data_IF_411026561121
#
_entry.id   IF_411026561121
#
_cell.length_a   1.000
_cell.length_b   1.000
_cell.length_c   1.000
_cell.angle_alpha   90.00
_cell.angle_beta   90.00
_cell.angle_gamma   90.00
#
_symmetry.space_group_name_H-M   'P 1'
#
loop_
_entity.id
_entity.type
_entity.pdbx_description
1 polymer ?
#
# COMPACT_ATOMS: atom_id res chain seq x y z
N UNK A 1 7.22 19.92 -47.53
CA UNK A 1 7.55 19.36 -46.18
C UNK A 1 7.09 17.74 -46.03
N UNK A 2 8.27 16.78 -45.99
CA UNK A 2 7.85 15.63 -45.99
C UNK A 2 7.41 15.39 -44.46
N UNK A 3 5.95 15.28 -43.97
CA UNK A 3 5.81 14.82 -42.38
C UNK A 3 6.21 13.53 -42.61
N UNK A 4 7.93 13.43 -41.72
CA UNK A 4 7.91 12.35 -41.71
C UNK A 4 7.47 11.93 -40.08
N UNK A 5 6.17 11.05 -39.92
CA UNK A 5 5.51 10.73 -39.35
C UNK A 5 6.80 10.03 -38.67
N UNK A 6 6.72 9.87 -37.44
CA UNK A 6 7.68 9.21 -36.34
C UNK A 6 7.12 7.86 -35.71
N UNK A 7 7.65 6.99 -36.12
CA UNK A 7 7.42 5.47 -36.62
C UNK A 7 7.76 5.08 -35.61
N UNK A 8 6.90 5.44 -34.08
CA UNK A 8 7.39 4.79 -32.96
C UNK A 8 7.04 2.83 -33.26
N UNK A 9 8.46 2.37 -33.35
CA UNK A 9 8.85 0.86 -33.01
C UNK A 9 9.61 0.34 -31.59
N UNK A 10 9.39 -1.11 -31.56
CA UNK A 10 10.32 -1.62 -29.97
C UNK A 10 11.54 -1.14 -31.07
N UNK A 11 12.76 -0.71 -29.68
CA UNK A 11 14.02 -0.50 -30.48
C UNK A 11 14.68 0.85 -31.10
N UNK A 12 13.49 1.77 -31.51
CA UNK A 12 14.01 2.87 -31.76
C UNK A 12 13.93 3.78 -30.52
N UNK A 13 15.07 4.92 -31.11
CA UNK A 13 15.50 5.74 -29.75
C UNK A 13 14.41 6.72 -30.01
N UNK A 14 14.31 8.13 -29.42
CA UNK A 14 13.45 9.01 -29.42
C UNK A 14 13.85 9.79 -28.60
N UNK A 15 13.85 11.27 -28.94
CA UNK A 15 13.94 12.10 -28.19
C UNK A 15 12.23 12.81 -27.12
N UNK A 16 12.24 12.92 -26.53
CA UNK A 16 10.33 13.00 -25.89
C UNK A 16 10.74 14.14 -24.98
N UNK A 17 9.62 15.00 -24.27
CA UNK A 17 9.34 15.42 -23.36
C UNK A 17 8.14 15.14 -22.40
N UNK A 18 8.33 14.92 -21.30
CA UNK A 18 7.46 14.24 -20.27
C UNK A 18 6.70 15.39 -19.47
N UNK A 19 5.53 14.74 -19.94
CA UNK A 19 4.28 15.92 -20.07
C UNK A 19 3.74 16.04 -18.21
N UNK A 20 4.08 14.86 -18.27
CA UNK A 20 2.84 14.43 -16.65
C UNK A 20 3.20 12.98 -15.93
N UNK A 21 3.03 12.32 -14.77
CA UNK A 21 3.31 10.90 -14.11
C UNK A 21 1.78 10.51 -14.51
N UNK A 22 1.74 9.15 -15.12
CA UNK A 22 0.66 8.20 -15.29
C UNK A 22 1.02 7.68 -13.90
N UNK A 23 -0.40 7.15 -13.25
CA UNK A 23 -1.15 6.34 -12.41
C UNK A 23 0.09 4.97 -12.41
N UNK A 24 0.96 5.04 -11.18
CA UNK A 24 1.56 3.87 -11.26
C UNK A 24 3.41 4.75 -10.98
N UNK A 25 3.26 5.93 -11.64
CA UNK A 25 4.38 6.95 -11.15
C UNK A 25 5.38 6.58 -12.26
N UNK A 26 4.71 6.45 -13.92
CA UNK A 26 5.79 6.78 -14.94
C UNK A 26 5.60 7.97 -15.41
N UNK A 27 6.31 8.31 -15.76
CA UNK A 27 6.61 9.54 -17.01
C UNK A 27 5.57 9.71 -18.30
N UNK A 28 4.98 10.18 -18.61
CA UNK A 28 3.71 10.23 -19.70
C UNK A 28 4.21 11.43 -20.62
N UNK A 29 5.08 11.09 -21.89
CA UNK A 29 4.91 12.03 -23.35
C UNK A 29 4.14 11.52 -24.35
N UNK A 30 3.75 12.13 -25.12
CA UNK A 30 2.87 12.06 -26.42
C UNK A 30 3.72 12.57 -27.83
N UNK A 31 4.01 11.52 -28.66
CA UNK A 31 4.43 12.14 -29.66
C UNK A 31 3.40 11.64 -30.69
N UNK A 32 2.83 12.64 -31.48
CA UNK A 32 1.63 12.71 -32.56
C UNK A 32 0.82 11.90 -31.68
N UNK A 33 -0.05 12.76 -30.94
CA UNK A 33 -0.88 12.21 -30.14
C UNK A 33 -0.95 10.41 -29.57
N UNK A 34 0.02 9.64 -29.58
CA UNK A 34 0.81 8.29 -29.08
C UNK A 34 1.23 8.90 -28.24
N UNK A 35 0.30 8.12 -26.98
CA UNK A 35 0.79 7.84 -25.47
C UNK A 35 2.95 6.84 -25.57
N UNK A 36 3.68 7.75 -24.90
CA UNK A 36 4.71 6.51 -24.76
C UNK A 36 4.85 7.07 -22.76
N UNK A 37 4.90 5.83 -22.29
CA UNK A 37 4.86 5.62 -20.66
C UNK A 37 6.68 6.06 -20.62
N UNK A 38 7.57 6.80 -19.83
CA UNK A 38 8.58 6.60 -19.39
C UNK A 38 9.11 6.52 -18.32
N UNK A 39 9.71 5.51 -18.60
CA UNK A 39 10.75 4.88 -16.98
C UNK A 39 11.04 5.97 -16.44
N UNK A 40 10.85 5.86 -14.73
CA UNK A 40 11.14 6.87 -13.95
C UNK A 40 11.05 8.83 -15.11
N UNK A 41 10.97 8.65 -15.45
CA UNK A 41 10.27 10.09 -16.36
C UNK A 41 9.63 11.01 -15.15
N UNK A 42 9.97 12.61 -15.17
CA UNK A 42 9.72 13.18 -14.79
C UNK A 42 9.31 14.17 -15.14
N UNK A 43 8.44 15.24 -14.65
CA UNK A 43 7.75 16.16 -15.64
C UNK A 43 8.46 17.22 -15.94
N UNK A 44 8.19 17.71 -17.32
CA UNK A 44 9.45 18.38 -17.87
C UNK A 44 10.30 18.49 -18.11
N UNK A 45 11.32 16.93 -18.34
CA UNK A 45 12.19 16.16 -18.30
C UNK A 45 12.28 16.49 -20.36
N UNK A 46 13.50 16.69 -21.02
CA UNK A 46 13.84 16.38 -22.14
C UNK A 46 14.43 15.72 -22.09
N UNK A 47 14.24 14.08 -22.90
CA UNK A 47 15.23 12.70 -22.61
C UNK A 47 14.79 12.47 -23.62
N UNK A 48 16.40 11.60 -24.03
CA UNK A 48 16.64 10.43 -25.26
C UNK A 48 16.07 9.03 -24.46
N UNK A 49 15.02 8.60 -25.36
CA UNK A 49 14.43 6.91 -24.65
C UNK A 49 14.60 6.00 -25.80
N UNK A 50 14.81 4.68 -24.94
CA UNK A 50 14.21 3.53 -26.31
C UNK A 50 13.07 3.15 -25.59
N UNK A 51 12.50 2.74 -26.57
CA UNK A 51 11.21 2.11 -26.81
C UNK A 51 11.38 0.32 -26.77
N UNK A 52 11.08 0.31 -25.14
CA UNK A 52 11.19 -1.59 -25.01
C UNK A 52 10.03 -2.17 -25.58
N UNK A 53 9.05 -1.77 -25.18
CA UNK A 53 7.62 -2.13 -25.44
C UNK A 53 6.69 -1.45 -26.56
N UNK A 54 6.17 -2.15 -27.13
CA UNK A 54 4.63 -1.75 -28.11
C UNK A 54 3.60 -2.03 -27.77
N UNK A 55 2.37 -1.45 -28.13
CA UNK A 55 1.14 -1.77 -28.19
C UNK A 55 0.05 -1.11 -29.04
N UNK A 56 -0.85 -1.44 -28.90
CA UNK A 56 -1.80 -0.46 -30.47
C UNK A 56 -1.81 0.62 -29.72
N UNK A 57 -2.14 0.85 -28.39
CA UNK A 57 -2.89 2.31 -28.11
C UNK A 57 -1.60 3.21 -27.31
N UNK A 58 -0.45 2.95 -27.31
CA UNK A 58 0.63 3.05 -26.28
C UNK A 58 2.02 2.54 -26.60
N UNK A 59 3.45 3.13 -26.29
CA UNK A 59 4.79 2.54 -25.87
C UNK A 59 5.13 2.72 -24.65
N UNK A 60 5.66 1.90 -24.21
CA UNK A 60 6.83 1.78 -22.83
C UNK A 60 8.16 2.39 -23.48
N UNK A 61 8.84 3.30 -22.68
CA UNK A 61 10.30 3.61 -22.86
C UNK A 61 11.03 3.86 -21.81
N UNK A 62 12.51 3.48 -21.49
CA UNK A 62 13.23 3.74 -20.53
C UNK A 62 14.20 4.65 -20.75
N UNK A 63 14.65 5.45 -19.99
CA UNK A 63 15.67 6.61 -20.65
C UNK A 63 16.87 6.42 -20.77
N UNK A 64 17.57 6.49 -21.58
CA UNK A 64 18.59 6.48 -21.86
C UNK A 64 19.97 7.54 -21.59
N UNK A 65 19.14 8.66 -21.78
CA UNK A 65 20.15 10.38 -21.46
C UNK A 65 19.09 11.37 -20.96
N UNK A 66 19.35 11.65 -20.32
CA UNK A 66 18.57 13.24 -19.84
C UNK A 66 19.26 14.36 -20.62
N UNK A 67 18.71 15.14 -21.61
CA UNK A 67 19.15 16.00 -22.29
C UNK A 67 18.84 17.26 -21.72
N UNK A 68 18.09 17.56 -20.76
CA UNK A 68 17.76 18.10 -20.23
C UNK A 68 16.85 18.19 -19.00
N UNK A 69 17.34 18.37 -17.94
CA UNK A 69 16.61 18.37 -16.36
C UNK A 69 15.20 19.59 -16.46
N UNK A 70 14.56 18.46 -15.53
CA UNK A 70 13.20 19.48 -15.09
C UNK A 70 13.92 20.35 -14.14
N UNK A 71 13.10 21.32 -13.76
CA UNK A 71 13.20 22.83 -12.74
C UNK A 71 12.46 21.88 -11.82
N UNK A 72 11.32 21.19 -11.63
CA UNK A 72 10.89 20.29 -10.68
C UNK A 72 11.43 19.48 -10.14
N UNK A 73 12.84 18.76 -10.37
CA UNK A 73 13.45 17.61 -10.27
C UNK A 73 14.25 18.12 -8.79
N UNK A 74 14.54 16.93 -7.96
CA UNK A 74 14.84 16.89 -6.63
C UNK A 74 15.78 15.80 -6.45
N UNK A 75 17.21 15.68 -5.66
CA UNK A 75 18.07 14.39 -5.34
C UNK A 75 17.07 13.89 -4.63
N UNK A 76 17.06 12.30 -5.12
CA UNK A 76 16.61 11.41 -4.17
C UNK A 76 17.86 10.64 -3.59
N UNK A 77 17.35 10.35 -2.15
CA UNK A 77 18.40 10.19 -0.61
C UNK A 77 18.57 8.51 -0.96
N UNK A 78 18.59 8.13 -1.91
CA UNK A 78 19.08 6.68 -2.23
C UNK A 78 19.53 6.49 -3.48
N UNK A 79 20.14 5.42 -4.14
CA UNK A 79 20.47 5.27 -5.52
C UNK A 79 19.42 4.07 -5.76
N UNK A 80 18.44 3.47 -4.82
CA UNK A 80 18.01 2.53 -5.45
C UNK A 80 16.04 2.71 -5.15
N UNK A 81 15.67 4.58 -5.11
CA UNK A 81 14.16 4.94 -4.96
C UNK A 81 13.60 4.36 -5.99
N UNK A 82 13.88 3.90 -7.54
CA UNK A 82 13.15 4.15 -8.51
C UNK A 82 12.73 2.52 -8.28
N UNK A 83 12.92 1.89 -7.49
CA UNK A 83 12.13 0.65 -6.80
C UNK A 83 11.38 0.68 -5.53
N UNK A 84 11.66 1.21 -4.94
CA UNK A 84 10.78 1.73 -2.90
C UNK A 84 10.06 3.20 -3.08
N UNK A 85 10.53 3.92 -3.37
CA UNK A 85 9.67 5.38 -3.29
C UNK A 85 10.25 6.20 -4.99
N UNK A 86 9.52 5.99 -5.85
CA UNK A 86 10.09 6.42 -7.05
C UNK A 86 9.87 7.78 -7.44
N UNK A 87 8.95 8.61 -6.52
CA UNK A 87 8.53 9.41 -6.84
C UNK A 87 9.45 11.31 -6.32
N UNK A 88 10.71 10.27 -5.25
CA UNK A 88 11.84 10.92 -4.65
C UNK A 88 12.89 11.74 -5.49
N UNK A 89 12.65 11.64 -6.73
CA UNK A 89 13.40 12.32 -7.60
C UNK A 89 12.10 13.60 -7.75
N UNK A 90 11.02 13.94 -7.54
CA UNK A 90 10.19 15.17 -7.61
C UNK A 90 10.22 15.93 -6.59
N UNK A 91 9.63 17.63 -6.40
CA UNK A 91 9.56 17.80 -5.30
C UNK A 91 7.97 17.51 -4.86
N UNK A 92 8.09 17.33 -3.92
CA UNK A 92 6.91 16.92 -2.72
C UNK A 92 5.69 17.86 -2.85
N UNK A 93 5.54 18.80 -3.42
CA UNK A 93 4.58 19.76 -3.55
C UNK A 93 4.08 19.16 -5.61
N UNK A 94 5.16 19.04 -6.10
CA UNK A 94 4.65 18.69 -7.42
C UNK A 94 4.31 17.32 -7.38
N UNK A 95 4.78 16.53 -5.93
CA UNK A 95 3.85 14.75 -6.23
C UNK A 95 2.49 15.14 -5.84
N UNK A 96 2.28 15.91 -4.81
CA UNK A 96 0.68 16.11 -4.85
C UNK A 96 0.23 16.53 -5.75
N UNK A 97 0.17 17.59 -6.48
CA UNK A 97 -0.37 18.08 -7.61
C UNK A 97 -0.26 16.92 -9.05
N UNK A 98 0.21 16.55 -9.46
CA UNK A 98 0.20 15.07 -10.00
C UNK A 98 -0.58 14.18 -9.55
N UNK A 99 -0.41 13.24 -7.98
CA UNK A 99 -1.35 12.56 -7.43
C UNK A 99 -2.73 12.94 -7.87
N UNK A 100 -2.80 14.47 -7.34
CA UNK A 100 -4.69 15.03 -7.83
C UNK A 100 -4.82 14.88 -8.98
N UNK A 101 -3.93 15.20 -9.80
CA UNK A 101 -4.01 15.43 -11.41
C UNK A 101 -4.88 13.80 -11.79
N UNK A 102 -4.06 12.84 -11.45
CA UNK A 102 -4.68 11.51 -11.39
C UNK A 102 -5.88 10.74 -10.83
N UNK A 103 -5.99 11.86 -9.87
CA UNK A 103 -7.55 11.32 -9.71
C UNK A 103 -9.09 12.63 -10.43
N UNK A 104 -8.32 13.31 -10.70
CA UNK A 104 -9.21 13.94 -11.86
C UNK A 104 -9.47 13.38 -13.01
N UNK A 105 -8.18 13.07 -13.70
CA UNK A 105 -8.01 12.33 -15.06
C UNK A 105 -8.89 10.79 -15.33
N UNK A 106 -8.67 10.46 -13.77
CA UNK A 106 -9.64 9.10 -13.89
C UNK A 106 -11.25 8.89 -13.43
N UNK A 107 -11.44 10.12 -12.72
CA UNK A 107 -12.58 10.42 -12.84
C UNK A 107 -13.38 10.97 -13.90
N UNK A 108 -12.70 12.20 -15.01
CA UNK A 108 -13.23 12.33 -15.95
C UNK A 108 -13.21 11.21 -16.89
N UNK A 109 -12.07 10.92 -17.37
CA UNK A 109 -12.16 9.88 -18.15
C UNK A 109 -12.92 8.27 -17.95
N UNK A 110 -12.80 7.80 -17.30
CA UNK A 110 -13.26 6.48 -16.74
C UNK A 110 -15.04 6.74 -15.64
N UNK A 111 -14.94 7.43 -14.87
CA UNK A 111 -16.34 8.11 -14.39
C UNK A 111 -17.51 9.01 -15.24
N UNK A 112 -16.70 9.37 -16.55
CA UNK A 112 -17.50 10.51 -17.30
C UNK A 112 -17.86 11.59 -16.15
N UNK A 113 -17.14 12.12 -15.07
CA UNK A 113 -17.34 13.45 -14.37
C UNK A 113 -16.64 14.52 -15.00
N UNK A 114 -17.24 14.82 -15.78
CA UNK A 114 -16.24 16.15 -16.56
C UNK A 114 -16.07 17.66 -15.45
N UNK A 115 -16.55 17.86 -14.73
CA UNK A 115 -16.39 18.85 -14.00
C UNK A 115 -16.16 18.66 -12.53
N UNK A 116 -15.36 17.46 -12.31
CA UNK A 116 -15.25 16.92 -11.23
C UNK A 116 -13.50 17.65 -10.84
N UNK A 117 -13.60 17.96 -9.82
CA UNK A 117 -12.77 18.70 -8.95
C UNK A 117 -11.94 18.04 -7.27
N UNK A 118 -10.96 17.81 -6.76
CA UNK A 118 -10.59 17.24 -5.07
C UNK A 118 -11.13 18.64 -5.11
N UNK A 119 -12.00 18.48 -3.71
CA UNK A 119 -12.09 19.65 -2.45
C UNK A 119 -11.04 20.34 -1.72
N UNK A 120 -10.12 18.80 -1.12
CA UNK A 120 -8.95 19.01 -0.02
C UNK A 120 -8.15 17.73 -0.61
N UNK A 121 -6.47 18.49 -0.42
CA UNK A 121 -5.43 17.61 -0.51
C UNK A 121 -4.98 17.51 0.72
N UNK A 122 -4.81 16.82 1.97
CA UNK A 122 -3.97 16.49 2.98
C UNK A 122 -2.40 16.11 2.79
N UNK A 123 -1.49 16.76 3.13
CA UNK A 123 -0.47 16.39 2.60
C UNK A 123 0.16 15.73 4.18
N UNK A 124 1.52 15.01 3.79
CA UNK A 124 1.95 14.54 4.74
C UNK A 124 3.00 15.39 5.72
N UNK A 125 2.78 15.35 6.88
CA UNK A 125 3.91 16.28 7.70
C UNK A 125 5.82 15.50 7.23
N UNK A 126 5.25 13.91 8.23
CA UNK A 126 6.32 12.97 8.05
C UNK A 126 6.42 12.55 6.45
N UNK A 127 7.21 13.06 5.26
CA UNK A 127 7.63 13.05 4.33
C UNK A 127 8.62 11.44 4.24
N UNK A 128 9.39 11.19 5.17
CA UNK A 128 10.33 9.93 5.48
C UNK A 128 9.92 9.34 6.59
N UNK A 129 10.95 8.33 7.08
CA UNK A 129 10.57 7.73 8.26
C UNK A 129 9.04 6.85 8.89
N UNK A 130 8.36 7.44 7.71
CA UNK A 130 6.63 7.24 8.15
C UNK A 130 6.08 5.55 8.16
N UNK A 131 7.05 4.84 7.61
CA UNK A 131 6.22 3.63 6.73
C UNK A 131 6.42 2.49 8.50
N UNK A 132 5.52 2.05 8.98
CA UNK A 132 5.23 1.09 10.45
C UNK A 132 5.21 -0.05 9.55
N UNK A 133 5.02 -0.84 8.69
CA UNK A 133 5.38 -2.03 8.00
C UNK A 133 6.05 -2.29 7.08
N UNK A 134 7.16 -2.81 7.20
CA UNK A 134 8.23 -3.76 5.94
C UNK A 134 8.20 -5.19 5.94
N UNK A 135 8.76 -5.46 4.66
CA UNK A 135 8.97 -6.74 4.47
C UNK A 135 9.94 -6.65 3.20
N UNK A 136 11.11 -7.49 4.01
CA UNK A 136 12.54 -7.53 3.05
C UNK A 136 12.07 -9.08 2.31
N UNK A 137 13.06 -9.61 1.25
CA UNK A 137 13.13 -10.94 1.06
C UNK A 137 14.57 -11.37 1.50
N UNK A 138 14.85 -12.44 1.67
CA UNK A 138 15.86 -13.21 1.83
C UNK A 138 16.10 -13.94 -0.16
N UNK A 139 17.32 -13.58 -0.69
CA UNK A 139 17.33 -14.21 -1.84
C UNK A 139 18.89 -15.00 -1.98
N UNK A 140 19.00 -15.86 -2.80
CA UNK A 140 19.76 -16.43 -3.40
C UNK A 140 20.51 -15.80 -4.43
N UNK A 141 19.37 -15.26 -5.31
CA UNK A 141 19.75 -14.25 -6.28
C UNK A 141 19.53 -13.30 -6.46
N UNK A 142 20.57 -12.34 -5.93
CA UNK A 142 20.76 -10.68 -5.86
C UNK A 142 20.83 -10.17 -7.18
N UNK A 143 20.25 -9.01 -7.21
CA UNK A 143 20.22 -8.30 -8.70
C UNK A 143 21.29 -7.41 -8.29
N UNK A 144 22.20 -7.33 -9.89
CA UNK A 144 23.78 -6.50 -9.42
C UNK A 144 22.99 -5.32 -10.43
N UNK A 145 23.57 -4.00 -9.96
CA UNK A 145 23.55 -2.76 -10.28
C UNK A 145 23.83 -2.64 -11.62
N UNK A 146 23.73 -2.11 -12.62
CA UNK A 146 24.89 -1.82 -13.82
C UNK A 146 26.26 -0.74 -13.40
N UNK A 147 25.63 -0.23 -12.17
CA UNK A 147 27.12 0.52 -11.65
C UNK A 147 27.95 0.05 -10.41
N UNK A 148 27.56 -1.51 -10.40
CA UNK A 148 28.63 -2.32 -9.27
C UNK A 148 29.55 -2.95 -10.26
N UNK A 149 30.75 -3.18 -9.41
CA UNK A 149 31.75 -3.85 -10.30
C UNK A 149 31.63 -4.96 -10.93
N UNK A 150 32.30 -5.72 -12.02
CA UNK A 150 32.08 -7.30 -12.39
C UNK A 150 32.37 -7.81 -11.31
N UNK A 151 32.36 -9.21 -11.35
CA UNK A 151 32.25 -10.69 -10.29
C UNK A 151 31.76 -10.10 -8.48
N UNK A 152 31.19 -8.97 -8.70
CA UNK A 152 30.47 -8.85 -7.32
C UNK A 152 29.27 -10.25 -6.89
N UNK A 153 29.93 -10.92 -5.95
CA UNK A 153 28.93 -12.01 -5.34
C UNK A 153 27.05 -11.85 -5.56
N UNK A 154 26.46 -12.27 -6.17
CA UNK A 154 25.30 -12.73 -6.41
C UNK A 154 24.50 -13.70 -5.20
N UNK A 155 25.20 -14.27 -4.43
CA UNK A 155 24.96 -15.83 -3.81
C UNK A 155 23.69 -14.85 -2.63
N UNK A 156 23.57 -14.02 -2.28
CA UNK A 156 22.63 -13.34 -0.96
C UNK A 156 22.70 -11.95 -1.76
N UNK A 157 20.82 -11.82 -1.09
CA UNK A 157 20.55 -10.37 -0.95
C UNK A 157 19.62 -10.48 0.37
N UNK A 158 19.34 -9.36 0.85
CA UNK A 158 17.80 -9.34 1.76
C UNK A 158 17.79 -7.89 1.57
N UNK A 159 16.58 -7.69 0.99
CA UNK A 159 15.88 -6.45 0.03
C UNK A 159 14.67 -6.50 -0.69
N UNK A 160 14.44 -5.77 -1.55
CA UNK A 160 12.85 -5.66 -2.49
C UNK A 160 13.32 -6.58 -3.77
N UNK A 161 12.05 -6.91 -3.90
CA UNK A 161 12.13 -7.93 -5.76
C UNK A 161 11.86 -6.55 -6.34
N UNK A 162 12.55 -7.17 -7.34
CA UNK A 162 12.94 -6.03 -8.65
C UNK A 162 11.18 -5.83 -9.38
N UNK A 163 10.77 -4.79 -9.50
CA UNK A 163 9.55 -4.91 -10.22
C UNK A 163 9.11 -5.67 -11.71
N UNK A 164 9.00 -6.52 -11.46
CA UNK A 164 8.44 -7.83 -12.64
C UNK A 164 9.21 -8.77 -12.61
N UNK A 165 10.19 -9.02 -11.80
CA UNK A 165 10.86 -10.23 -11.54
C UNK A 165 10.73 -10.84 -10.25
N UNK A 166 9.82 -11.50 -9.97
CA UNK A 166 9.48 -12.18 -8.48
C UNK A 166 10.63 -13.18 -8.26
N UNK A 167 12.07 -13.39 -9.15
CA UNK A 167 12.61 -14.39 -9.00
C UNK A 167 14.36 -13.56 -8.21
N UNK A 168 14.52 -12.22 -8.65
CA UNK A 168 15.43 -11.20 -7.87
C UNK A 168 15.11 -10.50 -7.06
N UNK A 169 16.19 -10.16 -6.17
CA UNK A 169 15.95 -9.23 -5.35
C UNK A 169 17.54 -8.17 -5.10
N UNK A 170 16.41 -6.87 -5.05
CA UNK A 170 17.40 -5.85 -4.91
C UNK A 170 18.23 -6.21 -3.15
N UNK A 171 19.54 -6.06 -2.85
CA UNK A 171 19.80 -6.01 -2.15
C UNK A 171 20.10 -4.60 -1.24
N UNK A 172 19.09 -4.01 -0.10
CA UNK A 172 19.34 -2.58 0.05
C UNK A 172 19.87 -2.47 1.48
N UNK A 173 20.86 -1.43 1.76
CA UNK A 173 20.74 -0.89 2.81
C UNK A 173 20.38 -0.31 4.14
N UNK A 174 19.46 0.68 3.32
CA UNK A 174 18.86 1.30 3.10
C UNK A 174 17.28 2.07 3.02
N UNK A 175 16.57 2.06 3.72
CA UNK A 175 15.08 2.64 3.35
C UNK A 175 14.70 3.27 4.16
N UNK A 176 14.75 4.98 3.41
CA UNK A 176 14.39 5.99 4.21
C UNK A 176 12.63 6.47 4.31
N UNK A 177 12.09 5.31 4.06
CA UNK A 177 10.31 5.48 4.23
C UNK A 177 9.95 4.84 5.77
N UNK A 178 11.51 4.07 5.93
CA UNK A 178 11.15 3.58 7.01
C UNK A 178 11.55 4.21 8.87
N UNK A 179 11.70 3.56 9.76
CA UNK A 179 12.08 4.00 10.82
C UNK A 179 13.75 3.57 10.76
N UNK A 180 15.00 4.68 11.11
CA UNK A 180 16.19 4.43 11.24
C UNK A 180 16.65 2.89 11.63
N UNK A 181 15.95 2.68 13.18
CA UNK A 181 16.16 1.44 13.78
C UNK A 181 15.89 -0.11 12.93
N UNK A 182 15.41 0.49 11.62
CA UNK A 182 15.06 -0.92 10.72
C UNK A 182 15.87 -1.37 9.63
N UNK A 183 16.93 0.23 9.51
CA UNK A 183 17.84 -0.42 8.67
C UNK A 183 19.17 -0.89 9.52
N UNK A 184 19.07 -0.53 10.94
CA UNK A 184 20.66 -1.12 11.80
C UNK A 184 19.36 -2.72 11.57
N UNK A 185 18.79 -3.03 11.82
CA UNK A 185 17.70 -4.09 12.04
C UNK A 185 18.07 -5.19 10.71
N UNK A 186 18.39 -4.80 9.67
CA UNK A 186 18.71 -5.11 8.25
C UNK A 186 20.02 -5.74 8.37
N UNK A 187 21.04 -4.31 8.43
CA UNK A 187 22.39 -4.58 8.60
C UNK A 187 23.06 -5.77 9.55
N UNK A 188 22.46 -6.13 9.90
CA UNK A 188 22.51 -7.04 11.41
C UNK A 188 22.18 -8.46 10.52
N UNK A 189 20.75 -8.31 10.44
CA UNK A 189 20.47 -9.57 9.76
C UNK A 189 21.15 -10.22 8.71
N UNK A 190 21.87 -9.10 7.97
CA UNK A 190 22.19 -9.66 6.48
C UNK A 190 24.10 -10.10 6.73
N UNK A 191 24.64 -9.42 7.85
CA UNK A 191 25.91 -9.54 8.37
C UNK A 191 25.97 -10.66 9.57
N UNK A 192 24.74 -11.13 9.59
CA UNK A 192 24.71 -12.60 10.78
C UNK A 192 24.49 -13.82 9.73
N UNK A 193 23.47 -13.39 8.74
CA UNK A 193 23.36 -14.75 7.72
C UNK A 193 24.40 -14.79 6.76
N UNK A 194 25.17 -14.05 6.54
CA UNK A 194 26.74 -13.71 5.63
C UNK A 194 27.29 -14.71 6.69
N UNK A 195 27.37 -14.57 7.74
CA UNK A 195 28.74 -15.38 9.08
C UNK A 195 28.00 -16.94 8.63
N UNK A 196 27.19 -17.12 8.52
CA UNK A 196 25.96 -18.80 9.52
C UNK A 196 25.70 -19.57 8.20
N UNK A 197 26.48 -20.13 7.37
CA UNK A 197 26.13 -21.08 6.26
C UNK A 197 24.86 -21.70 6.25
N UNK A 198 24.41 -22.08 8.25
CA UNK A 198 22.78 -22.92 8.36
C UNK A 198 21.76 -21.67 7.63
N UNK A 199 21.69 -20.79 7.72
CA UNK A 199 20.84 -19.25 7.78
C UNK A 199 20.87 -19.28 5.69
N UNK A 200 20.46 -20.43 5.13
CA UNK A 200 20.23 -20.25 3.46
C UNK A 200 19.19 -19.69 2.96
N UNK A 201 19.00 -18.47 2.63
CA UNK A 201 17.83 -18.10 2.07
C UNK A 201 17.33 -19.34 0.93
N UNK A 202 15.85 -19.00 1.21
CA UNK A 202 15.15 -19.51 0.72
C UNK A 202 15.20 -19.55 -1.11
N UNK A 203 15.28 -20.19 -1.81
CA UNK A 203 15.21 -20.29 -3.17
C UNK A 203 13.54 -20.88 -3.59
N UNK A 204 12.54 -20.12 -4.78
CA UNK A 204 11.27 -20.30 -4.87
C UNK A 204 11.74 -21.29 -5.89
N UNK A 205 13.07 -21.22 -6.87
CA UNK A 205 13.26 -21.93 -7.91
C UNK A 205 13.24 -23.72 -7.45
N UNK A 206 14.09 -24.00 -6.77
CA UNK A 206 14.13 -25.27 -6.18
C UNK A 206 13.63 -25.52 -4.82
N UNK A 207 13.29 -24.91 -4.06
CA UNK A 207 12.49 -24.93 -3.47
C UNK A 207 13.11 -25.31 -2.27
N UNK A 208 14.61 -24.89 -1.79
CA UNK A 208 15.70 -25.14 -1.40
C UNK A 208 16.41 -23.65 -0.44
N UNK A 209 16.38 -24.11 0.89
CA UNK A 209 16.84 -23.25 1.61
C UNK A 209 15.67 -22.74 2.89
N UNK A 210 16.34 -21.76 3.85
CA UNK A 210 15.63 -21.55 5.05
C UNK A 210 14.79 -20.36 5.40
N UNK A 211 15.82 -19.17 5.06
CA UNK A 211 14.94 -17.96 5.27
C UNK A 211 14.45 -17.66 4.31
N UNK A 212 12.95 -16.92 4.36
CA UNK A 212 12.17 -16.56 3.42
C UNK A 212 11.96 -14.74 3.40
N UNK A 213 11.37 -14.41 4.78
CA UNK A 213 11.07 -12.50 5.01
C UNK A 213 11.81 -12.53 6.01
N UNK A 214 12.49 -11.23 6.05
CA UNK A 214 12.65 -10.44 7.23
C UNK A 214 11.32 -9.36 7.53
N UNK A 215 10.49 -10.03 8.22
CA UNK A 215 9.25 -8.28 8.44
C UNK A 215 9.11 -7.48 9.82
N UNK A 216 9.71 -6.59 9.62
CA UNK A 216 9.27 -4.79 10.98
C UNK A 216 8.27 -4.55 10.82
N UNK A 217 7.35 -3.97 12.26
CA UNK A 217 6.39 -3.62 12.78
C UNK A 217 6.53 -2.56 13.73
N UNK A 218 6.20 -0.98 13.41
CA UNK A 218 6.71 -0.39 14.46
C UNK A 218 5.47 -0.25 15.06
N UNK A 219 5.23 0.28 16.45
CA UNK A 219 4.07 0.86 17.04
C UNK A 219 4.43 2.38 16.99
N UNK A 220 4.24 3.42 16.40
CA UNK A 220 5.10 4.12 16.18
C UNK A 220 4.40 5.48 17.01
N UNK A 221 3.74 5.20 17.77
CA UNK A 221 2.50 5.72 19.36
C UNK A 221 3.29 4.80 20.40
N UNK A 222 3.79 3.97 20.16
CA UNK A 222 3.68 3.18 21.61
C UNK A 222 5.33 3.00 21.60
N UNK A 223 6.09 3.03 20.94
CA UNK A 223 7.70 2.53 20.60
C UNK A 223 7.87 1.41 20.94
N UNK A 224 7.31 0.56 20.24
CA UNK A 224 7.04 -0.76 20.30
C UNK A 224 7.90 -1.28 18.97
N UNK A 225 8.21 -2.20 18.61
CA UNK A 225 8.78 -2.56 17.61
C UNK A 225 8.63 -4.45 17.29
N UNK A 226 8.23 -5.34 16.44
CA UNK A 226 8.26 -6.46 16.10
C UNK A 226 9.64 -7.03 15.22
N UNK A 227 9.89 -7.80 15.36
CA UNK A 227 10.40 -8.53 14.17
C UNK A 227 9.89 -9.86 14.14
N UNK A 228 9.94 -10.14 13.02
CA UNK A 228 8.97 -11.27 12.17
C UNK A 228 9.95 -11.79 11.37
N UNK A 229 10.51 -13.26 11.61
CA UNK A 229 11.32 -13.68 10.70
C UNK A 229 10.75 -14.96 9.94
N UNK A 230 10.20 -15.10 9.04
CA UNK A 230 10.13 -15.95 8.10
C UNK A 230 10.44 -17.33 7.64
N UNK A 231 10.03 -18.43 8.08
CA UNK A 231 11.15 -19.63 7.28
C UNK A 231 10.57 -20.68 6.92
N UNK A 232 11.33 -21.95 5.87
CA UNK A 232 10.16 -21.96 5.09
C UNK A 232 10.10 -23.46 5.71
N UNK A 233 10.52 -23.65 7.15
CA UNK A 233 10.17 -25.15 7.88
C UNK A 233 10.51 -24.32 9.47
N UNK A 234 9.84 -25.37 10.15
CA UNK A 234 10.27 -25.09 11.95
C UNK A 234 11.47 -25.69 12.38
N UNK A 235 12.31 -25.05 12.43
CA UNK A 235 13.52 -24.97 13.24
C UNK A 235 13.97 -23.51 13.76
N UNK A 236 13.47 -22.99 15.00
CA UNK A 236 13.93 -22.44 16.10
C UNK A 236 15.14 -22.14 16.23
N UNK A 237 16.14 -23.46 16.54
CA UNK A 237 17.10 -23.42 17.14
C UNK A 237 18.29 -22.81 15.95
N UNK A 238 18.36 -23.49 14.75
CA UNK A 238 18.70 -22.58 13.37
C UNK A 238 18.78 -21.07 13.60
N UNK A 239 17.35 -20.35 13.72
CA UNK A 239 17.44 -18.47 14.09
C UNK A 239 18.22 -18.27 15.57
N UNK A 240 18.96 -19.13 16.27
CA UNK A 240 19.64 -18.56 17.81
C UNK A 240 21.02 -17.34 17.11
N UNK A 241 21.97 -17.97 16.27
CA UNK A 241 22.43 -16.91 15.87
C UNK A 241 22.36 -15.19 15.33
N UNK A 242 20.87 -15.43 14.63
CA UNK A 242 20.08 -14.26 14.43
C UNK A 242 19.45 -13.46 15.68
N UNK A 243 18.50 -14.46 16.32
CA UNK A 243 17.69 -13.98 17.12
C UNK A 243 18.53 -13.26 18.13
N UNK A 244 19.66 -13.56 18.94
CA UNK A 244 20.54 -13.72 19.84
C UNK A 244 21.85 -12.48 19.28
N UNK A 245 21.81 -12.34 18.49
CA UNK A 245 22.50 -10.98 17.75
C UNK A 245 21.68 -9.58 18.15
N UNK A 246 20.12 -9.82 17.29
CA UNK A 246 19.19 -8.88 17.35
C UNK A 246 18.87 -8.31 18.86
N UNK A 247 18.27 -9.44 19.68
CA UNK A 247 17.96 -8.99 20.75
C UNK A 247 19.61 -8.00 21.58
N UNK A 248 20.20 -9.17 21.51
CA UNK A 248 21.63 -7.95 22.26
C UNK A 248 21.81 -6.67 21.76
N UNK A 249 21.74 -6.72 20.20
CA UNK A 249 21.95 -5.05 19.78
C UNK A 249 21.06 -4.23 19.10
N UNK A 250 19.91 -4.72 19.67
CA UNK A 250 18.46 -4.07 19.27
C UNK A 250 17.66 -4.12 20.66
N UNK A 251 18.18 -3.42 21.67
CA UNK A 251 17.16 -3.64 22.76
C UNK A 251 15.82 -3.21 22.56
N UNK A 252 15.36 -2.87 21.92
CA UNK A 252 14.10 -1.97 21.46
C UNK A 252 13.34 -2.60 21.19
N UNK A 253 13.85 -3.79 20.50
CA UNK A 253 12.68 -4.92 20.03
C UNK A 253 11.57 -5.51 21.77
N UNK A 254 10.76 -5.07 21.14
CA UNK A 254 9.50 -5.99 22.48
C UNK A 254 9.07 -7.03 22.13
N UNK A 255 8.95 -7.22 20.89
CA UNK A 255 8.29 -8.82 20.40
C UNK A 255 9.05 -9.62 19.00
N UNK A 256 9.27 -10.66 18.76
CA UNK A 256 10.25 -11.35 17.83
C UNK A 256 9.08 -12.69 18.36
N UNK A 257 8.91 -13.06 16.27
CA UNK A 257 7.66 -14.05 16.62
C UNK A 257 8.63 -14.68 15.12
N UNK A 258 8.60 -16.27 14.88
CA UNK A 258 9.06 -16.66 13.55
C UNK A 258 7.64 -17.57 13.36
N UNK A 259 7.13 -17.02 11.82
CA UNK A 259 5.97 -17.69 11.37
C UNK A 259 6.89 -18.17 9.89
N UNK A 260 6.35 -19.60 10.19
CA UNK A 260 6.55 -20.88 9.58
C UNK A 260 5.78 -21.08 7.98
N UNK A 261 6.29 -20.44 7.08
CA UNK A 261 5.19 -21.07 5.77
C UNK A 261 6.28 -21.82 5.14
N UNK A 262 5.31 -22.84 4.53
CA UNK A 262 5.78 -24.49 3.94
C UNK A 262 5.49 -24.51 2.66
N UNK A 263 4.56 -23.34 2.92
CA UNK A 263 3.82 -23.29 1.08
C UNK A 263 5.03 -22.81 0.27
N UNK A 264 4.87 -23.11 -1.51
CA UNK A 264 5.35 -22.61 -2.38
C UNK A 264 5.02 -21.31 -2.49
N UNK A 265 4.15 -20.61 -2.16
CA UNK A 265 4.08 -19.62 -2.56
C UNK A 265 4.48 -18.52 -1.93
N UNK A 266 5.68 -17.58 -2.71
CA UNK A 266 6.66 -16.27 -1.87
C UNK A 266 5.61 -15.54 -1.05
N UNK A 267 5.14 -15.42 0.24
CA UNK A 267 4.04 -14.67 1.29
C UNK A 267 4.88 -15.06 2.28
N UNK A 268 4.98 -13.51 3.15
CA UNK A 268 5.51 -13.61 4.09
C UNK A 268 4.25 -13.42 5.40
N UNK A 269 3.62 -14.66 4.82
CA UNK A 269 2.98 -14.97 6.07
C UNK A 269 3.04 -16.48 6.12
N UNK A 270 3.10 -17.33 7.56
CA UNK A 270 2.77 -18.27 7.44
C UNK A 270 1.81 -19.41 8.16
N UNK A 271 1.60 -20.33 8.26
CA UNK A 271 0.67 -21.33 8.69
C UNK A 271 0.64 -21.44 10.33
N UNK A 272 1.55 -21.16 10.93
CA UNK A 272 1.51 -20.89 11.93
C UNK A 272 3.23 -20.01 12.46
N UNK A 273 2.90 -19.72 14.03
CA UNK A 273 3.83 -18.75 14.41
C UNK A 273 4.16 -19.64 16.08
N UNK A 274 5.73 -19.28 15.88
CA UNK A 274 6.09 -19.31 17.15
C UNK A 274 6.88 -17.99 17.83
N UNK A 275 6.74 -17.66 19.23
CA UNK A 275 6.56 -16.41 19.93
C UNK A 275 7.89 -17.28 20.35
N UNK A 276 9.22 -15.96 20.18
CA UNK A 276 10.26 -15.98 20.30
C UNK A 276 10.88 -15.54 21.74
N UNK A 277 10.12 -14.02 21.84
CA UNK A 277 10.19 -13.01 22.80
C UNK A 277 8.98 -11.76 23.16
N UNK A 278 8.59 -11.04 23.94
CA UNK A 278 7.68 -10.89 24.45
C UNK A 278 6.73 -10.82 24.18
N UNK A 279 5.63 -10.32 23.26
CA UNK A 279 4.49 -10.73 23.22
C UNK A 279 4.23 -11.25 21.28
N UNK A 280 2.79 -11.47 21.06
CA UNK A 280 2.84 -12.03 19.80
C UNK A 280 2.42 -10.70 18.78
N UNK A 281 2.35 -9.62 19.58
CA UNK A 281 1.94 -8.30 19.01
C UNK A 281 2.48 -7.37 19.13
N UNK A 282 2.43 -6.56 18.51
CA UNK A 282 2.69 -4.82 19.40
C UNK A 282 1.47 -4.49 19.75
N UNK A 283 1.45 -2.89 20.23
CA UNK A 283 0.60 -1.74 20.07
C UNK A 283 0.42 -0.55 18.94
N UNK A 284 -0.15 0.00 18.74
CA UNK A 284 -0.58 1.11 18.21
C UNK A 284 -1.40 1.96 18.48
N UNK A 285 -1.28 3.20 18.29
CA UNK A 285 -2.65 3.83 18.57
C UNK A 285 -2.74 5.13 17.59
N UNK A 286 -3.92 4.62 17.20
CA UNK A 286 -4.52 6.17 16.07
C UNK A 286 -5.96 6.92 16.52
N UNK A 287 -5.45 8.15 16.98
CA UNK A 287 -6.36 9.42 18.14
C UNK A 287 -6.23 8.74 19.61
N UNK A 288 -7.12 8.37 20.34
CA UNK A 288 -7.24 7.66 21.41
C UNK A 288 -7.60 6.01 21.85
N UNK A 289 -7.48 5.42 20.46
CA UNK A 289 -7.66 4.28 20.35
C UNK A 289 -6.40 3.82 20.10
N UNK A 290 -6.65 2.25 20.88
CA UNK A 290 -5.75 1.30 21.16
C UNK A 290 -5.64 0.07 20.34
N UNK A 291 -4.86 -0.28 19.27
CA UNK A 291 -4.82 -1.40 18.46
C UNK A 291 -3.63 -2.62 18.92
N UNK A 292 -4.43 -4.03 18.80
CA UNK A 292 -2.77 -4.57 19.01
C UNK A 292 -3.10 -5.28 17.76
N UNK A 293 -1.79 -5.36 17.26
CA UNK A 293 -1.11 -5.53 15.69
C UNK A 293 -0.24 -6.94 16.03
N UNK A 294 -1.15 -7.95 15.17
CA UNK A 294 0.26 -9.51 15.12
C UNK A 294 1.16 -9.20 13.90
N UNK A 295 1.93 -10.20 13.61
CA UNK A 295 2.52 -10.42 12.62
C UNK A 295 1.79 -10.27 11.67
N UNK A 296 0.74 -11.19 11.24
CA UNK A 296 -0.02 -10.93 10.36
C UNK A 296 -1.14 -10.40 9.76
N UNK A 297 -1.51 -9.21 11.19
CA UNK A 297 -2.44 -8.15 10.62
C UNK A 297 -2.25 -7.15 9.78
N UNK A 298 -3.10 -6.78 9.00
CA UNK A 298 -3.62 -6.07 8.24
C UNK A 298 -3.63 -4.19 9.65
N UNK A 299 -3.05 -3.73 9.16
CA UNK A 299 -3.03 -2.07 9.59
C UNK A 299 -2.54 -0.95 9.07
N UNK A 300 -2.81 -0.39 8.95
CA UNK A 300 -2.46 1.36 8.04
C UNK A 300 -0.85 1.64 8.38
N UNK A 301 -0.51 1.44 7.06
CA UNK A 301 1.42 1.38 6.80
C UNK A 301 2.15 2.80 7.42
N UNK A 302 1.04 3.75 7.37
CA UNK A 302 1.53 4.83 7.75
C UNK A 302 0.61 5.60 9.26
N UNK A 303 1.05 5.16 10.51
CA UNK A 303 -0.09 5.40 11.80
C UNK A 303 -0.10 7.16 11.54
N UNK A 304 0.46 8.26 11.14
CA UNK A 304 0.22 9.40 11.38
C UNK A 304 -1.03 10.00 10.43
N UNK A 305 -0.57 9.39 8.99
CA UNK A 305 -1.56 9.67 7.90
C UNK A 305 -3.10 9.27 8.03
N UNK A 306 -2.77 7.84 8.59
CA UNK A 306 -4.40 6.76 8.82
C UNK A 306 -4.71 7.73 9.48
N UNK A 307 -4.25 8.43 11.00
CA UNK A 307 -5.22 8.78 11.52
C UNK A 307 -6.00 10.47 10.86
N UNK A 308 -4.78 10.84 9.93
CA UNK A 308 -5.78 11.93 9.46
C UNK A 308 -6.43 11.76 8.17
N UNK A 309 -6.37 10.51 7.49
CA UNK A 309 -7.33 9.33 6.94
C UNK A 309 -8.96 9.08 7.80
N UNK A 310 -8.61 8.85 9.03
CA UNK A 310 -10.03 8.59 9.66
C UNK A 310 -10.73 9.77 10.22
N UNK A 311 -9.99 10.77 10.01
CA UNK A 311 -10.24 12.08 10.86
C UNK A 311 -11.36 12.35 9.98
N UNK A 312 -10.59 12.39 8.47
CA UNK A 312 -11.51 12.94 7.20
C UNK A 312 -12.67 11.80 7.29
N UNK A 313 -12.64 10.49 7.16
CA UNK A 313 -13.96 10.11 6.82
C UNK A 313 -14.81 10.44 8.72
N UNK A 314 -14.68 10.55 9.41
CA UNK A 314 -15.42 10.80 10.51
C UNK A 314 -16.01 12.07 10.41
N UNK A 315 -15.13 13.01 9.85
CA UNK A 315 -15.84 14.67 9.11
C UNK A 315 -16.35 14.76 8.29
N UNK A 316 -16.30 13.92 7.00
CA UNK A 316 -17.52 13.85 6.10
C UNK A 316 -18.65 13.09 6.53
N UNK A 317 -18.70 12.00 7.42
CA UNK A 317 -19.34 10.94 7.92
C UNK A 317 -20.62 12.03 8.62
N UNK A 318 -20.70 13.42 8.95
CA UNK A 318 -21.27 14.09 10.23
C UNK A 318 -22.40 13.23 10.58
N UNK A 319 -21.80 12.37 11.43
CA UNK A 319 -22.62 11.71 12.60
C UNK A 319 -22.77 12.67 13.87
N UNK A 320 -24.21 12.51 14.13
CA UNK A 320 -24.63 13.29 15.66
C UNK A 320 -25.40 12.19 16.53
N UNK A 321 -25.16 10.83 16.74
CA UNK A 321 -25.28 10.05 17.86
C UNK A 321 -26.73 9.24 17.47
N UNK A 322 -27.49 9.33 15.93
CA UNK A 322 -28.42 8.27 15.53
C UNK A 322 -28.11 7.35 14.90
N UNK A 323 -27.18 7.66 13.81
CA UNK A 323 -26.71 6.90 12.84
C UNK A 323 -26.67 5.44 13.08
N UNK A 324 -27.02 4.67 12.16
CA UNK A 324 -26.25 2.75 11.83
C UNK A 324 -25.80 3.35 10.51
N UNK A 325 -24.28 3.02 11.31
CA UNK A 325 -23.43 2.79 10.37
C UNK A 325 -22.84 1.44 10.08
N UNK A 326 -22.63 1.21 8.60
CA UNK A 326 -21.72 -0.09 7.77
C UNK A 326 -20.52 0.38 7.39
N UNK A 327 -19.58 -0.63 7.97
CA UNK A 327 -18.34 -0.58 7.45
C UNK A 327 -18.22 -1.80 6.48
N UNK A 328 -17.82 -1.50 5.49
CA UNK A 328 -17.88 -3.13 4.44
C UNK A 328 -16.24 -3.11 4.02
N UNK A 329 -15.94 -4.68 4.40
CA UNK A 329 -14.38 -4.73 4.13
C UNK A 329 -13.62 -4.03 5.06
N UNK A 330 -14.06 -4.19 6.92
CA UNK A 330 -13.74 -3.92 7.64
C UNK A 330 -12.22 -4.04 8.00
N UNK A 331 -12.07 -4.67 7.65
CA UNK A 331 -10.40 -5.65 8.33
C UNK A 331 -10.61 -5.87 10.30
N UNK A 332 -9.83 -5.03 10.39
CA UNK A 332 -9.14 -4.99 11.95
C UNK A 332 -10.10 -4.44 12.30
N UNK A 333 -11.15 -3.71 11.61
CA UNK A 333 -12.12 -2.79 12.16
C UNK A 333 -11.84 -0.97 12.71
N UNK A 334 -10.80 -0.63 12.55
CA UNK A 334 -10.16 0.55 12.45
C UNK A 334 -11.18 1.54 12.11
N UNK A 335 -11.84 1.57 11.10
CA UNK A 335 -12.53 2.49 10.84
C UNK A 335 -13.88 2.73 11.60
N UNK A 336 -14.20 1.05 11.74
CA UNK A 336 -15.35 0.80 12.76
C UNK A 336 -15.70 1.43 13.73
N UNK A 337 -14.57 1.32 14.65
CA UNK A 337 -13.87 1.73 15.86
C UNK A 337 -13.70 3.46 16.08
N UNK A 338 -13.33 3.69 15.02
CA UNK A 338 -13.32 5.14 14.85
C UNK A 338 -14.01 6.42 15.02
N UNK A 339 -15.42 5.63 13.91
CA UNK A 339 -16.71 5.91 14.21
C UNK A 339 -17.67 5.83 14.95
N UNK A 340 -17.51 4.51 15.79
CA UNK A 340 -17.92 4.68 16.89
C UNK A 340 -18.44 5.19 18.06
N UNK A 341 -17.61 6.03 18.48
CA UNK A 341 -17.56 7.73 19.10
C UNK A 341 -18.47 8.62 18.64
N UNK A 342 -19.15 8.25 17.57
CA UNK A 342 -20.24 9.03 16.96
C UNK A 342 -21.08 8.84 16.76
N UNK A 343 -21.47 7.49 15.76
CA UNK A 343 -22.17 6.54 15.97
C UNK A 343 -23.49 5.88 16.75
N UNK A 344 -24.60 5.49 16.59
CA UNK A 344 -25.51 4.93 17.41
C UNK A 344 -25.24 3.71 17.84
N UNK A 345 -24.91 2.86 16.25
CA UNK A 345 -24.15 1.13 16.17
C UNK A 345 -23.48 1.91 15.10
N UNK A 346 -22.33 0.69 14.95
CA UNK A 346 -21.84 0.63 13.94
C UNK A 346 -21.74 -1.27 13.58
N UNK A 347 -21.97 -1.36 12.18
CA UNK A 347 -21.47 -2.82 11.77
C UNK A 347 -20.51 -3.21 10.80
N UNK A 348 -19.64 -3.47 11.27
CA UNK A 348 -18.01 -4.18 10.48
C UNK A 348 -18.76 -5.50 10.03
N UNK A 349 -18.49 -5.59 8.32
CA UNK A 349 -18.60 -6.84 7.78
C UNK A 349 -17.18 -7.31 6.80
N UNK A 350 -16.95 -8.29 6.99
CA UNK A 350 -15.16 -8.84 6.85
C UNK A 350 -15.25 -10.23 6.44
N UNK A 351 -14.50 -11.14 5.57
CA UNK A 351 -14.76 -12.61 4.91
C UNK A 351 -13.91 -12.71 6.28
N UNK A 352 -12.78 -12.61 6.47
CA UNK A 352 -11.63 -13.52 6.77
C UNK A 352 -11.58 -13.23 8.66
N UNK A 353 -11.56 -15.05 8.89
CA UNK A 353 -12.25 -14.54 10.39
C UNK A 353 -11.22 -14.54 11.52
N UNK A 354 -9.47 -14.14 10.80
CA UNK A 354 -8.43 -13.84 12.04
C UNK A 354 -9.17 -12.14 12.09
N UNK A 355 -9.29 -11.63 10.99
CA UNK A 355 -9.51 -9.86 11.05
C UNK A 355 -10.55 -9.60 11.49
N UNK A 356 -11.48 -10.01 11.42
CA UNK A 356 -12.44 -10.39 12.38
C UNK A 356 -12.46 -10.22 14.25
N UNK A 357 -11.78 -11.45 14.64
CA UNK A 357 -11.40 -11.40 16.03
C UNK A 357 -10.27 -10.50 16.37
N UNK A 358 -9.17 -10.29 15.48
CA UNK A 358 -8.61 -9.04 16.03
C UNK A 358 -9.66 -7.73 15.95
N UNK A 359 -10.21 -7.73 15.17
CA UNK A 359 -11.42 -6.37 15.73
C UNK A 359 -12.52 -6.61 16.73
N UNK A 360 -12.80 -7.47 17.00
CA UNK A 360 -13.09 -7.93 18.25
C UNK A 360 -12.64 -7.46 19.21
N UNK A 361 -11.22 -8.34 19.52
CA UNK A 361 -10.35 -7.98 20.49
C UNK A 361 -10.10 -6.33 20.70
N UNK A 362 -9.96 -5.65 19.47
CA UNK A 362 -9.90 -4.29 19.29
C UNK A 362 -10.82 -3.32 19.79
N UNK A 363 -11.72 -3.63 19.90
CA UNK A 363 -13.26 -3.58 20.47
C UNK A 363 -13.19 -3.29 22.01
N UNK A 364 -12.69 -4.63 22.83
CA UNK A 364 -12.43 -4.47 24.06
C UNK A 364 -11.63 -4.02 24.56
N UNK A 365 -10.58 -3.72 23.93
CA UNK A 365 -9.50 -2.82 24.88
C UNK A 365 -9.89 -1.87 24.90
N UNK A 366 -10.75 -1.43 23.93
CA UNK A 366 -11.39 0.34 23.83
C UNK A 366 -12.95 0.27 24.37
N UNK A 367 -13.05 -0.41 24.75
CA UNK A 367 -14.16 -0.52 26.03
C UNK A 367 -15.78 0.02 24.84
N UNK A 368 -15.47 0.14 23.45
CA UNK A 368 -16.50 0.00 22.69
C UNK A 368 -17.28 -0.84 22.28
N UNK A 369 -18.33 -0.53 22.80
CA UNK A 369 -19.79 -2.42 22.97
C UNK A 369 -20.54 -1.45 21.80
N UNK A 370 -21.05 -0.48 21.27
CA UNK A 370 -21.84 -0.30 20.12
C UNK A 370 -21.18 -0.50 18.54
N UNK A 371 -20.49 -1.28 18.20
CA UNK A 371 -19.91 -2.24 17.45
C UNK A 371 -19.97 -3.86 17.20
N UNK A 372 -20.31 -3.97 15.71
CA UNK A 372 -20.91 -5.37 15.71
C UNK A 372 -20.49 -5.91 14.55
N UNK A 373 -19.18 -6.78 14.72
CA UNK A 373 -18.47 -7.49 13.80
C UNK A 373 -19.02 -8.68 13.00
N UNK A 374 -19.35 -8.75 11.78
CA UNK A 374 -20.12 -9.95 11.19
C UNK A 374 -19.41 -10.20 9.94
N UNK A 375 -19.00 -11.81 10.04
CA UNK A 375 -18.32 -12.84 9.30
C UNK A 375 -19.13 -12.72 7.82
N UNK A 376 -18.89 -11.79 6.61
CA UNK A 376 -19.84 -11.73 5.21
C UNK A 376 -18.94 -11.79 4.20
N UNK A 377 -19.41 -12.78 3.39
CA UNK A 377 -18.55 -12.81 1.95
C UNK A 377 -19.62 -11.78 1.14
N UNK A 378 -19.31 -10.25 1.18
CA UNK A 378 -20.07 -9.01 0.80
C UNK A 378 -20.40 -9.66 -0.55
N UNK A 379 -19.62 -10.33 -1.57
CA UNK A 379 -20.43 -10.13 -2.93
C UNK A 379 -21.59 -11.00 -3.07
N UNK A 380 -21.95 -12.04 -2.18
CA UNK A 380 -23.33 -12.30 -2.24
C UNK A 380 -23.91 -12.08 -0.79
N UNK A 381 -23.50 -11.71 0.19
CA UNK A 381 -24.46 -11.38 1.35
C UNK A 381 -25.47 -10.36 1.24
N UNK A 382 -25.40 -9.33 -0.03
CA UNK A 382 -26.32 -8.62 0.35
C UNK A 382 -26.94 -8.62 -1.25
N UNK A 383 -26.79 -9.27 -1.97
CA UNK A 383 -26.96 -10.15 -3.07
C UNK A 383 -28.67 -10.14 -3.12
N UNK A 384 -29.44 -10.97 -2.01
CA UNK A 384 -30.53 -11.02 -2.11
C UNK A 384 -31.41 -9.77 -1.71
N UNK A 385 -30.52 -8.69 -1.28
CA UNK A 385 -31.09 -7.54 -1.27
C UNK A 385 -31.90 -7.28 0.19
N UNK A 386 -31.59 -8.41 0.95
CA UNK A 386 -32.91 -8.57 1.86
C UNK A 386 -31.23 -8.84 3.59
N UNK A 387 -31.41 -7.96 3.97
CA UNK A 387 -30.77 -7.78 5.36
C UNK A 387 -31.24 -9.18 6.37
N UNK A 388 -30.38 -9.37 7.53
CA UNK A 388 -31.22 -10.35 8.17
C UNK A 388 -31.44 -9.74 9.41
N UNK A 389 -33.10 -10.29 9.02
CA UNK A 389 -33.73 -9.39 10.16
C UNK A 389 -33.57 -8.81 11.66
N UNK A 390 -32.32 -8.88 11.93
CA UNK A 390 -31.81 -8.67 13.40
C UNK A 390 -31.18 -7.13 13.02
N UNK A 391 -30.41 -7.01 11.74
CA UNK A 391 -29.55 -5.78 11.33
C UNK A 391 -30.19 -4.77 11.10
N UNK A 392 -30.01 -3.57 11.97
CA UNK A 392 -30.97 -2.30 11.38
C UNK A 392 -30.39 -1.94 9.93
N UNK A 393 -31.44 -1.32 9.14
CA UNK A 393 -30.67 -0.62 7.68
C UNK A 393 -29.85 0.78 8.04
N UNK A 394 -28.76 0.80 7.54
CA UNK A 394 -27.81 1.62 7.41
C UNK A 394 -28.31 2.92 7.19
N UNK A 395 -27.78 3.97 7.84
CA UNK A 395 -27.98 5.83 7.21
C UNK A 395 -26.61 6.08 6.85
N UNK A 396 -25.53 5.64 7.12
CA UNK A 396 -24.69 5.89 6.52
C UNK A 396 -23.71 4.25 5.96
N UNK A 397 -23.24 4.20 5.07
CA UNK A 397 -22.08 3.01 4.49
C UNK A 397 -20.75 3.87 4.09
N UNK A 398 -20.05 2.93 5.15
CA UNK A 398 -18.36 3.10 4.47
C UNK A 398 -17.61 2.18 4.06
N UNK A 399 -16.77 2.20 2.69
CA UNK A 399 -16.44 1.34 1.74
C UNK A 399 -15.04 1.42 2.06
N UNK A 400 -14.10 0.34 2.45
CA UNK A 400 -12.85 0.69 2.03
C UNK A 400 -12.48 -0.48 1.04
N UNK A 401 -12.82 -0.96 0.13
CA UNK A 401 -12.54 -2.18 -0.94
C UNK A 401 -10.95 -2.47 -1.46
N UNK A 402 -10.41 -3.49 -1.35
CA UNK A 402 -8.85 -4.03 -2.21
C UNK A 402 -8.78 -2.86 -3.22
N UNK A 403 -7.54 -3.16 -3.85
CA UNK A 403 -6.88 -2.08 -4.96
C UNK A 403 -8.08 -2.46 -6.22
N UNK A 404 -8.85 -3.60 -6.14
CA UNK A 404 -9.36 -4.22 -7.55
C UNK A 404 -10.55 -3.02 -7.16
N UNK A 405 -11.15 -2.52 -6.69
CA UNK A 405 -12.47 -1.79 -6.47
C UNK A 405 -13.72 -3.07 -5.88
N UNK A 406 -14.63 -2.57 -5.88
CA UNK A 406 -16.00 -3.30 -5.41
C UNK A 406 -16.08 -4.21 -6.92
N UNK A 407 -16.45 -5.29 -6.26
CA UNK A 407 -17.14 -6.23 -7.16
C UNK A 407 -18.71 -5.00 -7.93
N UNK A 408 -18.47 -5.33 -9.05
CA UNK A 408 -20.20 -3.99 -9.74
C UNK A 408 -21.10 -4.94 -9.31
N UNK A 409 -21.82 -5.77 -9.14
CA UNK A 409 -22.99 -6.32 -8.82
C UNK A 409 -23.26 -5.43 -6.86
N UNK A 410 -21.73 -5.60 -6.31
CA UNK A 410 -21.95 -4.66 -4.76
C UNK A 410 -22.16 -3.38 -4.97
N UNK A 411 -21.36 -2.81 -6.15
CA UNK A 411 -22.07 -1.49 -6.61
C UNK A 411 -23.45 -0.91 -7.03
N UNK A 412 -24.53 -1.92 -7.16
CA UNK A 412 -25.34 -1.87 -7.64
C UNK A 412 -26.36 -2.26 -6.09
N UNK A 413 -26.12 -3.10 -5.00
CA UNK A 413 -26.55 -3.92 -4.15
C UNK A 413 -26.73 -2.72 -3.13
N UNK A 414 -25.47 -1.85 -3.11
CA UNK A 414 -25.63 -0.90 -1.93
C UNK A 414 -27.20 0.02 -2.22
N UNK A 415 -27.28 0.40 -3.47
CA UNK A 415 -28.87 1.15 -3.65
C UNK A 415 -29.43 0.20 -3.47
N UNK A 416 -29.41 -0.78 -3.02
CA UNK A 416 -30.83 -1.14 -2.30
C UNK A 416 -30.59 -1.24 -0.90
N UNK A 417 -29.86 -0.70 -0.25
CA UNK A 417 -29.70 -0.43 1.37
C UNK A 417 -30.13 0.72 1.52
N UNK A 418 -30.62 1.74 0.63
CA UNK A 418 -31.19 3.07 0.53
C UNK A 418 -30.12 3.56 1.71
N UNK A 419 -29.22 3.48 1.99
CA UNK A 419 -28.62 4.85 3.14
C UNK A 419 -28.54 6.05 2.32
N UNK A 420 -28.13 6.83 3.20
CA UNK A 420 -28.57 8.14 2.71
C UNK A 420 -26.68 8.53 2.05
N UNK A 421 -25.93 8.14 3.09
CA UNK A 421 -25.02 8.42 2.72
C UNK A 421 -24.03 7.62 2.31
N UNK A 422 -23.21 7.40 1.60
CA UNK A 422 -21.61 6.47 0.95
C UNK A 422 -20.38 7.16 1.06
N UNK A 423 -19.61 6.82 2.44
CA UNK A 423 -18.08 7.35 2.24
C UNK A 423 -17.44 6.04 1.67
N UNK A 424 -16.92 6.39 0.18
CA UNK A 424 -16.17 5.92 -0.14
C UNK A 424 -14.58 5.61 -0.08
N UNK A 425 -13.52 5.02 0.68
CA UNK A 425 -12.01 4.94 0.97
C UNK A 425 -12.03 4.27 -0.55
N UNK A 426 -10.32 4.77 -0.75
CA UNK A 426 -9.71 4.28 -1.93
C UNK A 426 -8.38 4.60 -2.11
N UNK A 427 -7.23 2.94 -2.25
CA UNK A 427 -6.25 3.54 -2.69
C UNK A 427 -5.79 3.48 -4.22
N UNK A 428 -7.23 3.06 -4.92
CA UNK A 428 -7.07 2.92 -6.46
C UNK A 428 -8.18 4.28 -7.05
N UNK A 429 -7.82 5.24 -7.54
CA UNK A 429 -9.11 6.12 -8.13
C UNK A 429 -9.58 5.49 -8.79
N UNK A 430 -8.73 4.78 -10.27
CA UNK A 430 -9.29 4.32 -11.66
C UNK A 430 -10.85 2.88 -11.10
N UNK A 431 -9.90 2.47 -10.10
CA UNK A 431 -11.69 1.24 -9.77
C UNK A 431 -12.80 2.21 -8.76
N UNK A 432 -12.01 3.28 -7.63
CA UNK A 432 -13.32 4.09 -7.43
C UNK A 432 -13.68 5.16 -8.58
N UNK A 433 -13.38 5.53 -9.52
CA UNK A 433 -14.03 6.71 -10.31
C UNK A 433 -15.15 5.28 -11.71
N UNK A 434 -14.76 4.13 -11.50
CA UNK A 434 -15.75 3.19 -12.24
C UNK A 434 -16.87 2.63 -11.44
N UNK A 435 -16.63 2.69 -9.97
CA UNK A 435 -17.59 2.17 -9.04
C UNK A 435 -18.57 3.26 -8.46
N UNK A 436 -17.68 4.46 -8.24
CA UNK A 436 -18.33 5.38 -8.12
C UNK A 436 -19.59 6.59 -9.24
N UNK A 437 -19.22 5.94 -10.41
CA UNK A 437 -20.32 6.32 -11.34
C UNK A 437 -21.34 4.94 -11.51
N UNK A 438 -21.33 3.89 -10.89
CA UNK A 438 -22.74 2.66 -11.05
C UNK A 438 -23.41 3.59 -9.74
N UNK A 439 -22.31 3.91 -8.56
CA UNK A 439 -23.18 4.38 -7.49
C UNK A 439 -24.04 5.96 -7.94
N UNK A 440 -23.65 6.68 -8.79
CA UNK A 440 -24.41 8.01 -9.22
C UNK A 440 -25.60 7.59 -10.60
N UNK A 441 -25.24 6.99 -11.17
CA UNK A 441 -26.51 6.08 -12.30
C UNK A 441 -27.67 5.47 -11.30
N UNK A 442 -27.34 5.22 -9.62
CA UNK A 442 -28.35 5.03 -9.19
C UNK A 442 -28.53 6.29 -7.81
N UNK A 443 -28.70 7.27 -8.04
CA UNK A 443 -28.94 8.77 -7.42
C UNK A 443 -28.06 9.00 -6.88
N UNK A 444 -26.86 8.54 -6.47
CA UNK A 444 -25.85 8.66 -5.66
C UNK A 444 -25.00 9.96 -5.71
N UNK A 445 -24.97 10.84 -5.58
CA UNK A 445 -24.46 12.35 -6.17
C UNK A 445 -23.04 12.90 -5.34
N UNK A 446 -21.70 13.13 -5.97
CA UNK A 446 -20.99 13.38 -4.75
C UNK A 446 -21.08 14.51 -4.99
N UNK A 447 -20.95 14.69 -3.33
CA UNK A 447 -20.47 16.10 -2.28
C UNK A 447 -19.46 16.65 -2.24
N UNK A 448 -18.41 15.41 -1.95
CA UNK A 448 -16.91 16.09 -1.32
C UNK A 448 -16.16 15.12 -1.57
N UNK A 449 -14.85 15.48 -1.86
CA UNK A 449 -13.78 14.90 -2.50
C UNK A 449 -12.37 15.32 -1.77
N UNK A 450 -11.72 14.49 -1.08
CA UNK A 450 -10.25 14.62 -0.47
C UNK A 450 -9.37 13.34 -0.69
N UNK A 451 -8.39 14.20 -1.01
CA UNK A 451 -7.60 13.27 -1.23
C UNK A 451 -6.20 13.13 0.06
N UNK A 452 -5.86 12.37 0.67
CA UNK A 452 -5.10 12.12 1.53
C UNK A 452 -3.65 11.46 1.40
N UNK A 453 -2.18 12.05 1.43
CA UNK A 453 -1.38 11.32 0.94
C UNK A 453 -0.50 10.69 2.01
N UNK A 454 -1.06 9.27 2.17
CA UNK A 454 -0.65 8.45 3.30
C UNK A 454 1.17 7.77 2.82
N UNK A 455 1.20 8.31 1.29
CA UNK A 455 2.43 7.42 1.05
C UNK A 455 3.64 8.39 0.21
N UNK A 456 4.34 9.30 1.04
CA UNK A 456 5.13 10.25 0.24
C UNK A 456 6.06 9.63 -0.47
N UNK A 457 6.49 10.40 -1.54
CA UNK A 457 7.99 9.94 -2.18
C UNK A 457 7.36 8.01 -3.35
N UNK A 458 5.95 8.04 -2.86
CA UNK A 458 5.42 6.85 -4.02
C UNK A 458 4.45 7.45 -4.86
N UNK A 459 3.81 6.64 -5.66
CA UNK A 459 3.22 6.75 -6.78
C UNK A 459 1.59 6.31 -5.97
N UNK A 460 1.37 5.63 -4.80
CA UNK A 460 0.21 5.51 -4.24
C UNK A 460 -0.70 6.71 -4.02
N UNK A 461 -2.23 6.60 -3.96
CA UNK A 461 -2.63 7.42 -3.83
C UNK A 461 -3.31 6.98 -3.14
N UNK A 462 -4.57 7.92 -2.27
CA UNK A 462 -5.97 7.62 -1.26
C UNK A 462 -6.94 8.66 -1.25
N UNK A 463 -8.06 8.25 -1.66
CA UNK A 463 -9.21 9.54 -1.63
C UNK A 463 -10.39 8.91 -0.53
N UNK A 464 -10.62 9.96 -0.07
CA UNK A 464 -12.06 9.67 0.59
C UNK A 464 -13.27 10.61 0.13
N UNK A 465 -14.45 10.36 -0.39
CA UNK A 465 -15.65 10.38 -1.17
C UNK A 465 -16.85 10.63 -0.55
N UNK A 466 -17.06 11.32 -0.20
CA UNK A 466 -19.07 11.44 0.25
C UNK A 466 -19.95 11.25 -0.68
N UNK A 467 -20.64 10.23 -0.94
CA UNK A 467 -21.72 10.42 -1.50
C UNK A 467 -23.23 10.21 -0.94
N UNK A 468 -24.26 10.99 -1.87
CA UNK A 468 -25.53 11.08 -1.02
C UNK A 468 -26.23 11.16 -1.80
N UNK A 469 -27.89 10.29 -1.53
CA UNK A 469 -29.01 10.84 -2.50
C UNK A 469 -29.07 12.52 -2.35
#
# INVERSE_FOLDING_TARGET
MVNDSIFIKKGVELEIEVQSLAYGGMGLAKVDDFVVFVKNGIPGQRVLVLIYKKKKGFAEARIIKVLKQSPLATKARCDHYWICSKLQTLSYEEQLKEKEKQVVDAFQRIGGFTDFTINAVRSAENKFNYRNKMEFTFSPHRWILESEPEGVDSSFALGLHIPGRYDKILDIDTWHIQPDIGNKILGIAREVCLKNLDLKPYDPKTNIGFLRHLMLRFGVKTNQLMVNIVTAYDDINKLSPLIDTLLKEVPEITSMVNNVNTRKADVAFGEFENLIFGNSFIEEKIGNLKFEISANSFFQTNTYQGKVLYDEVLKIADLNGDEIVYDLYCGTGSIALYLASKAKEVYGFEVIRSSLENAEKNSLINKIDNVHFLKANLDTFFKSGQLPRRIPKPNVIVVDPPRAGMHPDMSGYLHKLKAEKVIYVSCNPTTQARDVKILNDNDYKIKNSVMVDMFPHTPHIETVMLLSK
#
